data_IF_249369309049
#
_entry.id   IF_249369309049
#
_cell.length_a   1.000
_cell.length_b   1.000
_cell.length_c   1.000
_cell.angle_alpha   90.00
_cell.angle_beta   90.00
_cell.angle_gamma   90.00
#
_symmetry.space_group_name_H-M   'P 1'
#
loop_
_entity.id
_entity.type
_entity.pdbx_description
1 polymer ?
#
# COMPACT_ATOMS: atom_id res chain seq x y z
N UNK A 1 7.75 -1.50 3.32
CA UNK A 1 8.71 -1.10 2.60
C UNK A 1 10.19 -2.08 3.05
N UNK A 2 10.58 -2.96 2.40
CA UNK A 2 12.34 -3.23 2.94
C UNK A 2 12.72 -1.51 2.73
N UNK A 3 14.22 -1.50 3.26
CA UNK A 3 15.12 -0.30 2.67
C UNK A 3 15.03 0.16 1.76
N UNK A 4 15.31 1.05 0.84
CA UNK A 4 15.71 1.45 -0.25
C UNK A 4 15.08 0.47 -1.41
N UNK A 5 14.31 0.05 -1.76
CA UNK A 5 13.88 -0.80 -2.30
C UNK A 5 12.19 -0.40 -2.32
N UNK A 6 11.29 -0.13 -3.85
CA UNK A 6 10.02 -0.10 -3.66
C UNK A 6 9.28 -1.74 -4.23
N UNK A 7 8.80 -2.66 -3.39
CA UNK A 7 8.71 -3.41 -3.65
C UNK A 7 6.94 -3.64 -4.32
N UNK A 8 6.73 -4.09 -5.91
CA UNK A 8 5.40 -4.07 -6.51
C UNK A 8 4.85 -5.62 -6.20
N UNK A 9 3.12 -5.09 -6.14
CA UNK A 9 2.78 -6.00 -6.32
C UNK A 9 1.99 -6.35 -7.12
N UNK A 10 1.11 -7.15 -8.15
CA UNK A 10 0.43 -7.03 -8.85
C UNK A 10 -1.21 -7.52 -8.78
N UNK A 11 -1.95 -6.73 -9.79
CA UNK A 11 -3.29 -6.62 -9.56
C UNK A 11 -3.95 -7.31 -11.10
N UNK A 12 -5.00 -7.80 -11.47
CA UNK A 12 -5.43 -8.48 -12.28
C UNK A 12 -6.68 -6.90 -12.83
N UNK A 13 -7.34 -7.54 -14.28
CA UNK A 13 -8.35 -6.53 -14.74
C UNK A 13 -9.26 -5.93 -13.87
N UNK A 14 -9.57 -6.48 -13.08
CA UNK A 14 -10.48 -5.74 -11.80
C UNK A 14 -10.22 -4.96 -10.68
N UNK A 15 -8.96 -4.51 -11.17
CA UNK A 15 -7.94 -3.72 -10.00
C UNK A 15 -7.94 -4.25 -8.75
N UNK A 16 -8.39 -5.72 -8.62
CA UNK A 16 -7.68 -6.22 -7.17
C UNK A 16 -6.82 -7.32 -7.56
N UNK A 17 -6.08 -7.00 -6.43
CA UNK A 17 -5.12 -8.14 -5.58
C UNK A 17 -4.87 -9.51 -6.66
N UNK A 18 -3.89 -9.27 -7.55
CA UNK A 18 -3.64 -10.73 -8.63
C UNK A 18 -3.41 -12.29 -7.50
N UNK A 19 -4.03 -13.08 -7.50
CA UNK A 19 -4.32 -14.44 -6.60
C UNK A 19 -2.71 -15.03 -6.25
N UNK A 20 -2.04 -15.01 -7.55
CA UNK A 20 -0.86 -15.47 -7.21
C UNK A 20 0.73 -14.25 -6.74
N UNK A 21 -0.20 -12.79 -6.58
CA UNK A 21 0.19 -12.16 -6.02
C UNK A 21 0.94 -12.45 -4.55
N UNK A 22 2.24 -12.33 -3.90
CA UNK A 22 2.57 -12.32 -3.02
C UNK A 22 2.11 -10.81 -1.77
N UNK A 23 1.52 -10.82 -0.52
CA UNK A 23 1.14 -9.65 0.14
C UNK A 23 1.86 -10.07 1.82
N UNK A 24 1.61 -8.46 2.23
CA UNK A 24 2.48 -8.00 3.84
C UNK A 24 2.64 -6.84 4.10
N UNK A 25 3.65 -6.52 4.71
CA UNK A 25 3.86 -5.29 4.97
C UNK A 25 5.42 -4.91 4.53
N UNK A 26 5.32 -5.61 3.40
CA UNK A 26 6.51 -5.21 2.57
C UNK A 26 6.33 -4.63 1.29
N UNK A 27 4.85 -4.77 0.80
CA UNK A 27 3.87 -3.90 -0.25
C UNK A 27 4.23 -2.98 -0.74
N UNK A 28 4.58 -2.15 -0.96
CA UNK A 28 5.13 -0.76 -1.38
C UNK A 28 3.76 0.04 -2.16
N UNK A 29 3.18 -0.66 -3.12
CA UNK A 29 2.83 -0.36 -3.96
C UNK A 29 2.12 -1.34 -5.43
N UNK A 30 1.06 -1.26 -5.80
CA UNK A 30 0.60 -2.52 -6.71
C UNK A 30 0.79 -1.82 -8.35
N UNK A 31 0.93 -2.59 -9.66
CA UNK A 31 0.71 -2.45 -10.69
C UNK A 31 0.12 -3.60 -11.55
N UNK A 32 -0.54 -3.05 -12.84
CA UNK A 32 -0.99 -4.53 -13.65
C UNK A 32 -0.41 -5.52 -13.86
N UNK A 33 -0.61 -6.77 -13.56
CA UNK A 33 0.29 -8.20 -13.53
C UNK A 33 -0.45 -9.27 -14.03
N UNK A 34 -1.35 -9.01 -14.73
CA UNK A 34 -2.06 -10.20 -15.06
C UNK A 34 -2.40 -10.01 -16.83
N UNK A 35 -2.25 -10.54 -17.28
CA UNK A 35 -2.75 -10.46 -19.17
C UNK A 35 -2.21 -9.53 -19.60
N UNK A 36 -0.23 -9.26 -19.40
CA UNK A 36 0.41 -8.46 -20.05
C UNK A 36 0.93 -8.74 -21.07
N UNK A 37 0.27 -8.02 -22.16
CA UNK A 37 1.35 -8.11 -23.55
C UNK A 37 2.58 -7.46 -23.70
N UNK A 38 3.68 -8.19 -23.94
CA UNK A 38 4.71 -8.01 -23.99
C UNK A 38 5.66 -8.17 -25.25
N UNK A 39 6.65 -7.84 -26.11
CA UNK A 39 7.89 -8.00 -26.76
C UNK A 39 8.39 -9.35 -26.64
N UNK A 40 8.64 -10.24 -27.18
CA UNK A 40 9.12 -11.17 -26.99
C UNK A 40 10.66 -11.67 -28.50
N UNK A 41 11.48 -12.03 -27.95
CA UNK A 41 12.78 -12.61 -28.65
C UNK A 41 12.13 -14.26 -29.21
N UNK A 42 12.19 -14.43 -30.31
CA UNK A 42 12.59 -15.63 -31.35
C UNK A 42 13.27 -16.79 -30.28
N UNK A 43 12.64 -17.82 -30.38
CA UNK A 43 13.39 -18.94 -29.12
C UNK A 43 13.47 -18.61 -27.79
N UNK A 44 12.60 -17.97 -27.21
CA UNK A 44 12.77 -17.44 -25.85
C UNK A 44 11.81 -17.97 -25.52
N UNK A 45 11.58 -19.23 -25.01
CA UNK A 45 9.77 -19.44 -24.32
C UNK A 45 9.73 -19.91 -22.42
N UNK A 46 10.01 -18.97 -22.12
CA UNK A 46 10.86 -18.76 -20.23
C UNK A 46 9.64 -19.57 -19.79
N UNK A 47 8.73 -19.94 -19.80
CA UNK A 47 7.80 -20.63 -19.00
C UNK A 47 7.67 -22.55 -19.69
N UNK A 48 8.30 -22.84 -20.61
CA UNK A 48 8.73 -24.12 -20.75
C UNK A 48 9.82 -24.85 -19.53
N UNK A 49 9.21 -25.80 -19.15
CA UNK A 49 9.81 -26.75 -18.14
C UNK A 49 9.72 -25.91 -16.75
N UNK A 50 8.95 -25.01 -16.54
CA UNK A 50 8.89 -24.53 -15.07
C UNK A 50 7.86 -26.07 -14.38
N UNK A 51 8.42 -26.51 -13.42
CA UNK A 51 7.81 -27.56 -12.56
C UNK A 51 6.27 -26.87 -12.45
N UNK A 52 5.42 -27.69 -12.09
CA UNK A 52 3.63 -27.07 -11.85
C UNK A 52 2.88 -25.97 -12.46
N UNK A 53 3.73 -25.97 -13.64
CA UNK A 53 3.18 -25.20 -14.73
C UNK A 53 2.12 -25.91 -16.00
N UNK A 54 0.95 -25.79 -16.18
CA UNK A 54 0.60 -26.30 -17.16
C UNK A 54 0.80 -25.48 -18.71
N UNK A 55 1.88 -25.54 -18.98
CA UNK A 55 2.22 -24.43 -19.95
C UNK A 55 2.71 -25.02 -21.17
N UNK A 56 1.57 -25.62 -22.40
CA UNK A 56 2.04 -25.87 -23.39
C UNK A 56 2.81 -24.94 -24.22
N UNK A 57 4.12 -25.75 -24.97
CA UNK A 57 4.87 -24.66 -25.82
C UNK A 57 4.75 -23.26 -26.93
N UNK A 58 4.51 -22.56 -26.59
CA UNK A 58 3.81 -21.40 -27.82
C UNK A 58 2.30 -20.87 -27.05
N UNK A 59 1.97 -21.62 -26.50
CA UNK A 59 0.32 -21.29 -25.53
C UNK A 59 0.51 -19.66 -25.16
N UNK A 60 1.42 -18.72 -24.94
CA UNK A 60 1.39 -18.05 -24.87
C UNK A 60 1.67 -16.79 -26.12
N UNK A 61 1.71 -17.49 -27.05
CA UNK A 61 2.73 -16.34 -28.02
C UNK A 61 1.02 -15.68 -28.91
N UNK A 62 1.31 -14.51 -29.49
CA UNK A 62 0.06 -13.74 -29.54
C UNK A 62 0.74 -13.24 -31.44
N UNK A 63 -0.34 -13.75 -32.32
CA UNK A 63 0.06 -12.35 -34.02
C UNK A 63 0.80 -14.13 -34.29
N UNK A 64 0.37 -13.90 -35.67
CA UNK A 64 1.03 -14.95 -36.26
C UNK A 64 2.57 -15.23 -36.79
N UNK A 65 3.15 -14.07 -36.67
CA UNK A 65 4.84 -13.61 -36.33
C UNK A 65 5.18 -13.89 -34.98
N UNK A 66 4.63 -14.30 -34.44
CA UNK A 66 4.73 -14.73 -32.93
C UNK A 66 5.68 -13.92 -32.09
N UNK A 67 5.78 -12.48 -32.61
CA UNK A 67 6.90 -11.40 -31.67
C UNK A 67 6.23 -10.84 -30.58
N UNK A 68 4.60 -11.01 -29.98
CA UNK A 68 4.19 -11.11 -28.95
C UNK A 68 4.03 -11.93 -27.97
N UNK A 69 4.09 -11.92 -26.68
CA UNK A 69 2.83 -12.94 -26.24
C UNK A 69 2.33 -12.16 -24.95
N UNK A 70 2.05 -13.32 -23.88
CA UNK A 70 1.21 -12.39 -22.69
C UNK A 70 1.33 -13.24 -21.67
N UNK A 71 1.23 -12.34 -20.39
CA UNK A 71 1.90 -13.32 -19.79
C UNK A 71 1.13 -12.67 -18.13
N UNK A 72 1.09 -13.42 -16.86
CA UNK A 72 0.90 -12.69 -15.65
C UNK A 72 1.69 -13.00 -14.71
N UNK A 73 2.25 -12.07 -13.63
CA UNK A 73 3.09 -12.25 -12.94
C UNK A 73 3.84 -10.56 -11.83
N UNK A 74 4.29 -11.00 -11.29
CA UNK A 74 4.60 -9.56 -10.43
C UNK A 74 5.54 -8.56 -11.52
N UNK A 75 6.37 -9.76 -12.25
CA UNK A 75 7.25 -9.33 -13.15
C UNK A 75 7.46 -8.76 -14.33
N UNK A 76 5.86 -8.37 -14.55
CA UNK A 76 5.48 -7.43 -15.00
C UNK A 76 4.84 -6.21 -14.73
N UNK A 77 4.26 -6.55 -13.25
CA UNK A 77 3.86 -5.04 -12.39
C UNK A 77 5.18 -4.11 -12.16
N UNK A 78 6.18 -4.75 -11.79
CA UNK A 78 7.50 -4.16 -11.58
C UNK A 78 8.17 -3.10 -12.89
N UNK A 79 8.51 -3.62 -13.70
CA UNK A 79 9.14 -2.73 -14.94
C UNK A 79 7.93 -1.74 -15.73
N UNK A 80 6.20 -1.74 -15.00
CA UNK A 80 5.29 -0.34 -15.12
C UNK A 80 6.13 0.65 -14.25
N UNK A 81 6.33 0.47 -13.21
CA UNK A 81 6.47 0.94 -11.58
C UNK A 81 8.20 1.61 -11.91
N UNK A 82 9.00 0.68 -12.44
CA UNK A 82 10.10 0.86 -13.19
C UNK A 82 10.17 1.82 -14.22
N UNK A 83 9.34 1.94 -15.53
CA UNK A 83 8.78 2.65 -16.43
C UNK A 83 8.78 4.67 -15.89
N UNK A 84 7.88 4.20 -15.11
CA UNK A 84 6.95 5.33 -14.51
C UNK A 84 7.98 6.54 -13.84
N UNK A 85 9.02 5.28 -12.76
CA UNK A 85 10.47 6.08 -12.43
C UNK A 85 11.03 7.04 -13.12
N UNK A 86 11.40 5.99 -14.07
CA UNK A 86 12.00 6.66 -15.19
C UNK A 86 11.46 8.01 -15.77
N UNK A 87 10.15 8.02 -16.15
CA UNK A 87 9.82 9.15 -16.84
C UNK A 87 9.63 10.41 -15.75
N UNK A 88 9.58 10.05 -14.50
CA UNK A 88 9.66 10.73 -13.69
C UNK A 88 11.07 11.91 -13.83
N UNK A 89 11.98 11.02 -13.65
CA UNK A 89 13.53 11.43 -13.83
C UNK A 89 13.89 12.03 -15.22
N UNK A 90 13.31 11.94 -16.25
CA UNK A 90 13.49 12.06 -17.33
C UNK A 90 12.86 13.56 -17.46
N UNK A 91 11.53 13.79 -16.67
CA UNK A 91 11.11 15.06 -16.65
C UNK A 91 11.46 15.70 -15.42
N UNK A 92 12.30 15.23 -14.45
CA UNK A 92 13.25 15.98 -13.41
C UNK A 92 14.64 15.57 -12.90
N UNK A 93 15.56 15.51 -13.73
CA UNK A 93 16.73 14.65 -13.52
C UNK A 93 17.48 14.85 -12.48
N UNK A 94 17.28 15.99 -11.47
CA UNK A 94 17.67 16.17 -9.96
C UNK A 94 16.94 15.88 -9.17
N UNK A 95 15.97 15.28 -9.15
CA UNK A 95 15.27 14.24 -8.00
C UNK A 95 15.75 13.22 -6.95
N UNK A 96 16.11 13.25 -6.55
CA UNK A 96 16.66 11.92 -5.40
C UNK A 96 15.75 11.16 -5.88
N UNK A 97 16.33 9.95 -5.21
CA UNK A 97 15.31 8.35 -5.23
C UNK A 97 14.30 8.53 -3.79
N UNK A 98 14.46 9.33 -2.91
CA UNK A 98 13.25 9.47 -1.80
C UNK A 98 12.47 10.33 -1.98
N UNK A 99 12.39 11.04 -3.37
CA UNK A 99 11.27 12.27 -3.64
C UNK A 99 10.69 11.64 -5.15
N UNK A 100 11.53 10.60 -5.63
CA UNK A 100 11.19 10.01 -6.34
C UNK A 100 10.08 8.64 -6.27
N UNK A 101 10.36 7.91 -5.28
CA UNK A 101 9.42 7.21 -4.35
C UNK A 101 8.22 7.71 -4.08
N UNK A 102 8.20 9.11 -3.16
CA UNK A 102 7.11 9.88 -2.83
C UNK A 102 6.40 10.07 -3.87
N UNK A 103 6.72 10.60 -5.36
CA UNK A 103 6.31 10.92 -6.20
C UNK A 103 5.14 9.51 -6.88
N UNK A 104 5.97 8.37 -6.41
CA UNK A 104 5.28 6.99 -6.82
C UNK A 104 3.85 6.49 -5.85
N UNK A 105 4.12 6.63 -4.75
CA UNK A 105 3.35 6.39 -3.51
C UNK A 105 1.96 7.41 -3.22
N UNK A 106 2.56 8.15 -3.35
CA UNK A 106 1.95 9.19 -2.16
C UNK A 106 0.59 9.80 -3.78
N UNK A 107 0.61 8.85 -5.21
CA UNK A 107 0.04 9.54 -6.02
C UNK A 107 -0.76 8.15 -6.79
N UNK A 108 -0.32 7.16 -6.14
CA UNK A 108 -1.15 5.52 -6.04
C UNK A 108 -2.65 5.83 -6.13
N UNK A 109 -3.44 5.07 -6.62
CA UNK A 109 -4.90 4.99 -6.49
C UNK A 109 -5.27 4.09 -5.67
N UNK A 110 -5.71 4.63 -4.81
CA UNK A 110 -6.10 3.77 -2.97
C UNK A 110 -7.44 2.63 -3.86
N UNK A 111 -6.91 1.48 -3.71
CA UNK A 111 -7.50 0.28 -3.93
C UNK A 111 -8.08 -0.77 -2.82
N UNK A 112 -8.72 -1.61 -3.00
CA UNK A 112 -9.19 -2.58 -1.64
C UNK A 112 -9.03 -1.91 -0.52
N UNK A 113 -8.68 -1.86 0.42
CA UNK A 113 -8.23 -1.28 2.01
C UNK A 113 -8.10 0.38 1.94
N UNK A 114 -8.45 1.25 2.13
CA UNK A 114 -8.26 2.41 2.30
C UNK A 114 -7.02 3.02 2.82
N UNK A 115 -5.94 3.55 2.23
CA UNK A 115 -4.69 3.26 2.88
C UNK A 115 -4.10 2.77 2.42
N UNK A 116 -2.64 2.79 3.46
CA UNK A 116 -1.58 1.67 3.39
C UNK A 116 -1.99 0.33 3.68
N UNK A 117 -2.32 -0.88 2.83
CA UNK A 117 -2.74 -2.05 3.37
C UNK A 117 -1.30 -3.28 3.08
N UNK A 118 -1.67 -4.23 3.47
CA UNK A 118 -0.99 -5.32 3.42
C UNK A 118 -1.14 -6.14 1.75
N UNK A 119 -2.00 -6.03 1.15
CA UNK A 119 -2.67 -6.81 -0.23
C UNK A 119 -2.00 -5.77 -1.14
N UNK A 120 -1.81 -4.26 -1.09
CA UNK A 120 -1.97 -3.53 -2.42
C UNK A 120 -0.97 -2.16 -2.19
N UNK A 121 -0.68 -2.24 -0.68
CA UNK A 121 0.78 -0.95 -0.39
C UNK A 121 -0.37 0.13 -0.24
N UNK A 122 0.26 1.29 -0.66
CA UNK A 122 -0.61 2.73 -1.31
C UNK A 122 -1.28 2.46 -2.68
N UNK A 123 -1.86 1.44 -3.03
CA UNK A 123 -2.52 0.85 -4.56
C UNK A 123 -2.15 1.13 -5.79
N UNK A 124 -2.69 1.27 -6.60
CA UNK A 124 -2.68 1.12 -8.04
C UNK A 124 -1.79 2.14 -8.71
N UNK A 125 -0.29 1.74 -9.12
CA UNK A 125 0.21 3.01 -9.98
C UNK A 125 -0.57 3.75 -10.86
N UNK A 126 -0.83 4.93 -10.58
CA UNK A 126 -1.28 6.01 -11.53
C UNK A 126 0.09 6.94 -12.50
N UNK A 127 0.34 6.55 -13.35
CA UNK A 127 1.47 7.02 -13.80
C UNK A 127 1.27 8.66 -14.62
N UNK A 128 0.32 9.18 -14.30
CA UNK A 128 -0.10 10.70 -14.78
C UNK A 128 -0.23 11.37 -13.68
N UNK A 129 -0.40 10.81 -12.43
CA UNK A 129 -0.60 11.19 -11.12
C UNK A 129 0.96 11.27 -10.46
N UNK A 130 1.53 10.65 -10.89
CA UNK A 130 3.01 10.47 -10.49
C UNK A 130 3.65 11.80 -11.09
N UNK A 131 3.38 12.01 -12.39
CA UNK A 131 4.06 13.01 -12.85
C UNK A 131 3.73 14.34 -12.49
N UNK A 132 2.30 14.34 -11.87
CA UNK A 132 2.12 15.80 -11.34
C UNK A 132 2.51 16.10 -9.94
N UNK A 133 2.87 14.49 -9.08
CA UNK A 133 2.96 14.86 -7.72
C UNK A 133 4.21 16.03 -7.29
N UNK A 134 3.84 16.42 -5.78
CA UNK A 134 4.55 16.72 -5.08
C UNK A 134 5.89 16.17 -4.74
N UNK A 135 7.47 16.23 -5.06
CA UNK A 135 8.53 15.75 -4.64
C UNK A 135 8.48 15.59 -3.12
N UNK A 136 8.49 16.95 -2.84
CA UNK A 136 7.95 17.02 -1.09
C UNK A 136 7.53 17.02 -0.18
N UNK A 137 6.09 16.38 -0.62
CA UNK A 137 5.02 16.32 -0.15
C UNK A 137 5.25 14.70 0.08
N UNK A 138 4.86 14.81 1.50
CA UNK A 138 4.85 13.26 2.49
C UNK A 138 3.66 13.46 3.51
N UNK A 139 2.92 11.91 3.66
CA UNK A 139 1.90 11.85 4.85
C UNK A 139 2.04 10.43 5.36
N UNK A 140 2.59 10.28 6.71
CA UNK A 140 2.66 9.10 7.42
C UNK A 140 2.02 8.85 8.24
N UNK A 141 1.12 7.51 7.75
CA UNK A 141 -0.02 7.04 8.74
C UNK A 141 0.15 5.80 9.17
N UNK A 142 1.25 5.80 10.33
CA UNK A 142 1.68 4.08 10.52
C UNK A 142 1.06 3.46 12.02
N UNK A 143 0.63 2.69 12.45
CA UNK A 143 0.38 2.11 13.29
C UNK A 143 1.52 1.21 13.58
N UNK A 144 2.85 1.41 14.72
CA UNK A 144 4.02 0.16 14.57
C UNK A 144 3.04 -0.83 15.77
N UNK A 145 2.83 -0.40 16.86
CA UNK A 145 1.81 -1.40 17.58
C UNK A 145 0.98 -1.01 18.51
N UNK A 146 0.06 -1.67 18.91
CA UNK A 146 -1.23 -1.97 19.97
C UNK A 146 -0.59 -2.95 21.22
N UNK A 147 -0.73 -1.79 22.40
CA UNK A 147 -0.39 -2.71 23.88
C UNK A 147 -1.41 -2.17 24.70
N UNK A 148 -2.00 -3.39 25.51
CA UNK A 148 -2.44 -3.03 26.88
C UNK A 148 -1.58 -1.96 27.76
N UNK A 149 -2.62 -1.43 28.29
CA UNK A 149 -1.42 -0.40 29.62
C UNK A 149 -2.30 -0.07 30.78
N UNK A 150 -2.10 0.08 31.85
CA UNK A 150 -3.13 0.98 33.06
C UNK A 150 -2.99 2.19 32.81
N UNK A 151 -3.93 2.98 33.42
CA UNK A 151 -4.01 4.44 33.31
C UNK A 151 -5.40 4.80 34.18
N UNK A 152 -5.06 5.26 35.70
CA UNK A 152 -6.25 5.73 36.65
C UNK A 152 -6.51 4.38 37.33
N UNK A 153 -6.26 3.08 37.35
CA UNK A 153 -6.46 1.85 37.91
C UNK A 153 -8.09 1.16 36.36
N UNK A 154 -7.66 1.63 35.55
CA UNK A 154 -8.57 1.11 34.13
C UNK A 154 -7.27 0.79 32.83
N UNK A 155 -7.86 -0.90 32.52
CA UNK A 155 -6.99 -1.35 31.28
C UNK A 155 -7.51 -0.42 30.01
N UNK A 156 -6.45 0.15 29.58
CA UNK A 156 -6.10 1.03 28.14
C UNK A 156 -5.43 0.24 26.98
N UNK A 157 -5.90 0.31 25.77
CA UNK A 157 -5.14 0.02 24.57
C UNK A 157 -4.35 1.39 24.15
N UNK A 158 -3.38 1.44 24.37
CA UNK A 158 -1.93 2.07 23.64
C UNK A 158 -2.03 2.15 22.39
N UNK A 159 -2.64 2.74 21.06
CA UNK A 159 -1.95 3.07 20.14
C UNK A 159 -0.68 3.59 19.97
N UNK A 160 0.23 3.27 19.24
CA UNK A 160 1.71 3.51 19.01
C UNK A 160 2.09 3.50 17.91
N UNK A 161 2.49 4.72 17.46
CA UNK A 161 3.04 5.01 15.37
C UNK A 161 3.33 6.31 15.27
N UNK A 162 3.29 6.57 14.19
CA UNK A 162 3.39 8.08 13.56
C UNK A 162 2.54 8.60 12.77
N UNK A 163 2.18 9.71 13.23
CA UNK A 163 1.24 10.77 12.52
C UNK A 163 1.75 11.47 11.76
N UNK A 164 2.25 12.00 10.71
CA UNK A 164 3.44 12.76 10.20
C UNK A 164 2.96 13.44 9.17
N UNK A 165 2.88 14.58 8.81
CA UNK A 165 3.25 15.03 7.26
C UNK A 165 3.85 16.37 6.55
N UNK A 166 4.36 16.74 5.78
CA UNK A 166 4.85 18.27 4.88
C UNK A 166 4.28 19.08 5.42
N UNK A 167 2.75 18.98 5.36
CA UNK A 167 1.77 19.81 6.14
C UNK A 167 0.28 19.68 6.61
N UNK A 168 0.95 19.08 7.78
CA UNK A 168 0.27 18.29 8.83
C UNK A 168 -0.57 19.64 9.32
N UNK A 169 -2.13 18.47 9.25
CA UNK A 169 -3.16 19.89 9.95
C UNK A 169 -3.70 19.24 11.27
N UNK A 170 -3.70 17.93 10.73
CA UNK A 170 -4.70 17.00 12.55
C UNK A 170 -5.30 15.45 12.08
N UNK A 171 -4.18 15.00 12.98
CA UNK A 171 -4.50 13.38 13.65
C UNK A 171 -5.68 12.54 14.09
N UNK A 172 -6.12 11.87 13.89
CA UNK A 172 -7.21 10.98 14.77
C UNK A 172 -7.15 9.50 14.91
N UNK A 173 -7.49 8.49 15.76
CA UNK A 173 -7.42 7.50 15.64
C UNK A 173 -9.35 6.73 15.74
N UNK A 174 -9.83 6.25 14.80
CA UNK A 174 -10.79 5.63 14.78
C UNK A 174 -10.97 3.86 15.08
N UNK A 175 -11.87 2.72 15.71
CA UNK A 175 -12.04 2.04 15.93
C UNK A 175 -13.52 1.23 15.00
N UNK A 176 -13.00 0.32 14.53
CA UNK A 176 -13.88 -0.94 14.11
C UNK A 176 -13.98 -2.07 14.15
N UNK A 177 -14.89 -3.04 14.34
CA UNK A 177 -15.46 -4.27 14.59
C UNK A 177 -15.10 -5.42 13.50
N UNK A 178 -13.79 -6.07 13.35
CA UNK A 178 -14.12 -6.88 12.34
C UNK A 178 -12.36 -7.04 11.07
N UNK A 179 -12.22 -7.58 10.40
CA UNK A 179 -11.31 -7.30 9.46
C UNK A 179 -11.19 -6.17 8.80
N UNK A 180 -12.55 -6.09 8.06
CA UNK A 180 -12.78 -5.22 7.12
C UNK A 180 -13.95 -4.26 7.65
N UNK A 181 -14.37 -3.69 8.88
CA UNK A 181 -14.68 -2.73 9.26
C UNK A 181 -15.98 -2.03 8.17
N UNK A 182 -17.24 -1.97 8.14
CA UNK A 182 -18.18 -1.01 7.14
C UNK A 182 -18.33 0.18 8.16
N UNK A 183 -18.63 0.49 9.28
CA UNK A 183 -18.40 1.25 10.47
C UNK A 183 -16.95 1.68 11.16
N UNK A 184 -16.88 2.70 11.32
CA UNK A 184 -15.68 3.23 11.71
C UNK A 184 -15.84 4.42 13.36
N UNK A 185 -15.92 4.24 14.61
CA UNK A 185 -16.08 5.22 15.22
C UNK A 185 -14.96 6.19 15.91
N UNK A 186 -14.90 7.34 15.70
CA UNK A 186 -13.99 8.13 16.52
C UNK A 186 -13.39 7.91 18.12
N UNK A 187 -11.89 7.14 17.51
CA UNK A 187 -11.59 7.22 19.50
C UNK A 187 -10.14 7.77 19.96
N UNK A 188 -10.03 8.28 21.34
CA UNK A 188 -9.47 9.38 21.49
C UNK A 188 -9.35 10.49 20.91
N UNK A 189 -8.65 11.64 21.56
CA UNK A 189 -8.44 13.01 20.82
C UNK A 189 -8.05 13.32 19.83
N UNK A 190 -8.00 14.60 19.48
CA UNK A 190 -7.44 15.35 17.92
C UNK A 190 -6.07 15.25 18.62
N UNK A 191 -5.20 15.00 17.35
CA UNK A 191 -3.79 15.06 17.14
C UNK A 191 -3.73 16.28 16.84
N UNK A 192 -3.32 17.50 17.49
CA UNK A 192 -2.62 18.38 16.82
C UNK A 192 -1.54 19.02 16.29
N UNK A 193 -0.81 18.05 16.80
CA UNK A 193 1.13 17.83 16.32
C UNK A 193 1.72 16.59 15.85
N UNK A 194 2.42 17.07 14.94
CA UNK A 194 3.31 15.61 14.57
C UNK A 194 3.75 14.42 15.59
N UNK A 195 3.49 13.16 15.79
CA UNK A 195 3.85 12.41 16.44
C UNK A 195 4.78 11.33 15.83
N UNK A 196 6.05 11.45 16.14
CA UNK A 196 7.12 9.88 15.82
C UNK A 196 7.65 9.24 16.90
N UNK A 197 6.75 7.55 16.16
CA UNK A 197 7.06 6.72 17.27
C UNK A 197 6.60 6.11 18.19
N UNK A 198 5.59 6.58 18.87
CA UNK A 198 4.94 7.54 19.87
C UNK A 198 3.43 7.50 20.41
N UNK A 199 3.03 7.34 21.46
CA UNK A 199 1.37 7.09 21.51
C UNK A 199 0.61 7.92 20.63
N UNK A 200 -0.30 7.87 19.75
CA UNK A 200 -1.26 8.16 18.84
C UNK A 200 -2.95 8.42 19.49
N UNK A 201 -2.75 7.32 20.02
CA UNK A 201 -4.85 7.28 21.06
C UNK A 201 -4.25 6.20 22.25
N UNK A 202 -5.33 6.52 22.95
CA UNK A 202 -5.51 5.80 24.28
C UNK A 202 -6.56 5.42 24.48
N UNK A 203 -6.96 4.03 23.98
CA UNK A 203 -8.45 3.38 23.63
C UNK A 203 -8.88 2.88 24.98
N UNK A 204 -9.99 3.09 25.67
CA UNK A 204 -9.86 2.31 26.80
C UNK A 204 -10.66 0.49 26.57
N UNK A 205 -10.48 -0.03 27.25
CA UNK A 205 -10.45 -1.29 26.89
C UNK A 205 -12.17 -1.90 26.56
N UNK A 206 -12.85 -0.95 27.75
CA UNK A 206 -14.51 -0.96 27.37
C UNK A 206 -14.92 -0.85 25.73
N UNK A 207 -14.16 -0.32 25.43
CA UNK A 207 -14.96 0.16 23.82
C UNK A 207 -14.46 -0.90 22.98
N UNK A 208 -13.77 -2.21 23.18
CA UNK A 208 -14.08 -3.14 22.34
C UNK A 208 -14.71 -3.92 23.28
N UNK A 209 -15.91 -4.14 22.93
CA UNK A 209 -17.12 -4.65 23.87
C UNK A 209 -17.70 -5.98 23.06
N UNK A 210 -17.26 -6.41 21.84
CA UNK A 210 -17.25 -7.82 21.71
C UNK A 210 -15.95 -8.68 21.31
N UNK A 211 -16.09 -9.72 21.42
CA UNK A 211 -15.28 -11.05 21.02
C UNK A 211 -14.52 -11.06 19.66
N UNK A 212 -13.61 -11.26 19.55
CA UNK A 212 -12.99 -11.40 18.09
C UNK A 212 -11.93 -10.22 17.46
N UNK A 213 -11.97 -9.75 16.42
CA UNK A 213 -10.33 -9.11 15.88
C UNK A 213 -11.49 -7.80 15.61
N UNK A 214 -10.30 -6.66 15.72
CA UNK A 214 -10.68 -5.44 15.91
C UNK A 214 -9.86 -4.68 14.84
N UNK A 215 -10.35 -3.90 14.41
CA UNK A 215 -9.26 -2.93 13.16
C UNK A 215 -9.49 -1.49 14.33
N UNK A 216 -8.28 -0.79 14.37
CA UNK A 216 -7.85 0.35 14.26
C UNK A 216 -7.31 1.14 13.53
N UNK A 217 -7.99 2.67 12.50
CA UNK A 217 -7.35 3.41 11.49
C UNK A 217 -7.14 4.81 11.60
N UNK A 218 -5.82 5.09 11.88
CA UNK A 218 -4.79 6.06 12.35
C UNK A 218 -5.03 6.98 10.80
N UNK A 219 -6.07 8.51 11.23
CA UNK A 219 -5.90 9.25 9.81
C UNK A 219 -5.18 10.90 10.12
N UNK A 220 -4.72 11.09 9.16
CA UNK A 220 -3.84 12.14 9.21
C UNK A 220 -4.02 12.98 8.11
N UNK A 221 -4.85 14.25 8.56
CA UNK A 221 -5.42 14.79 7.79
C UNK A 221 -4.46 16.14 7.38
N UNK A 222 -4.25 16.17 6.05
CA UNK A 222 -3.32 17.50 5.73
C UNK A 222 -4.04 18.83 5.08
N UNK A 223 -2.82 19.84 5.09
CA UNK A 223 -3.69 21.14 5.15
C UNK A 223 -4.12 21.03 3.36
N UNK A 224 -3.34 20.57 2.47
CA UNK A 224 -3.82 20.13 0.79
C UNK A 224 -3.87 19.47 0.31
N UNK A 225 -3.21 18.03 0.47
CA UNK A 225 -3.99 16.80 0.24
C UNK A 225 -4.37 15.73 1.02
N UNK A 226 -5.80 16.24 1.60
CA UNK A 226 -6.61 15.43 1.81
C UNK A 226 -6.31 14.58 3.23
N UNK A 227 -7.15 13.38 2.86
CA UNK A 227 -6.47 12.89 4.21
C UNK A 227 -5.94 11.51 4.03
N UNK A 228 -5.07 10.97 4.66
CA UNK A 228 -4.08 9.68 4.87
C UNK A 228 -4.61 8.48 6.18
N UNK A 229 -4.49 7.55 5.25
CA UNK A 229 -4.94 6.44 6.25
C UNK A 229 -3.63 5.42 6.71
N UNK A 230 -3.60 4.72 7.96
CA UNK A 230 -2.76 3.96 8.56
C UNK A 230 -3.70 2.66 9.31
N UNK A 231 -3.63 1.31 9.02
CA UNK A 231 -4.46 0.23 9.77
C UNK A 231 -3.32 -0.36 10.71
N UNK A 232 -4.44 -0.66 11.44
CA UNK A 232 -3.37 -1.98 12.64
C UNK A 232 -4.70 -3.32 13.31
N UNK A 233 -4.88 -3.93 13.69
CA UNK A 233 -5.34 -4.83 13.90
C UNK A 233 -4.75 -5.72 15.66
N UNK A 234 -6.37 -5.52 16.22
CA UNK A 234 -6.20 -6.44 17.91
C UNK A 234 -6.87 -7.07 17.38
N UNK A 235 -7.02 -8.67 18.48
CA UNK A 235 -7.23 -9.77 18.50
C UNK A 235 -7.94 -9.58 20.12
N UNK A 236 -9.36 -9.71 20.18
CA UNK A 236 -9.98 -9.71 21.45
C UNK A 236 -10.46 -10.76 21.98
N UNK A 237 -9.57 -11.62 23.04
CA UNK A 237 -10.05 -12.88 23.33
C UNK A 237 -11.07 -12.56 24.46
#
# INVERSE_FOLDING_TARGET
>A
GLRNVIAVGATDLEDKRASFSNWGQTVDISAPGVDVLSLRARRTDFMLGIPDVDYKPRSAYVGQDRRYFRASGTSFSAPMVAATASLILAKSPKLTNKQVERMLLNSARDIEVPGWDQLTGYGLLDARAALKADPNFYALAKIKKMAPARKDGKVIIQVIGTADSSDFKVAWAELGFGEKPEEWKRVGGKIKAVVKENILAEIPASEFNKKGKWSVKLVVETKKHGERFGLGSLDIQ
#
